data_IF_222050631406
#
_entry.id   IF_222050631406
#
_cell.length_a   1.000
_cell.length_b   1.000
_cell.length_c   1.000
_cell.angle_alpha   90.00
_cell.angle_beta   90.00
_cell.angle_gamma   90.00
#
_symmetry.space_group_name_H-M   'P 1'
#
loop_
_entity.id
_entity.type
_entity.pdbx_description
1 polymer ?
#
# COMPACT_ATOMS: atom_id res chain seq x y z
N UNK A 1 30.92 -8.59 -7.08
CA UNK A 1 29.23 -8.23 -6.60
C UNK A 1 28.44 -8.83 -5.36
N UNK A 2 28.00 -7.89 -4.40
CA UNK A 2 27.33 -8.17 -3.22
C UNK A 2 26.06 -8.61 -3.81
N UNK A 3 25.65 -9.34 -3.87
CA UNK A 3 23.90 -9.63 -4.09
C UNK A 3 23.22 -9.15 -2.59
N UNK A 4 22.34 -8.48 -3.30
CA UNK A 4 21.56 -7.65 -2.21
C UNK A 4 21.24 -8.88 -1.46
N UNK A 5 20.98 -8.92 -0.73
CA UNK A 5 19.72 -9.50 0.68
C UNK A 5 18.37 -8.82 0.18
N UNK A 6 17.71 -9.79 -0.57
CA UNK A 6 16.15 -9.68 -0.87
C UNK A 6 15.43 -9.42 0.85
N UNK A 7 14.89 -8.56 1.18
CA UNK A 7 14.88 -8.33 2.75
C UNK A 7 13.33 -9.05 2.42
N UNK A 8 12.85 -10.07 3.06
CA UNK A 8 11.68 -10.85 2.78
C UNK A 8 10.79 -9.32 3.36
N UNK A 9 9.15 -9.23 3.00
CA UNK A 9 8.63 -8.17 3.32
C UNK A 9 8.05 -9.22 4.29
N UNK A 10 7.75 -7.79 5.08
CA UNK A 10 6.82 -8.02 6.27
C UNK A 10 5.32 -8.27 6.40
N UNK A 11 4.73 -9.29 7.37
CA UNK A 11 3.43 -9.72 7.19
C UNK A 11 2.24 -8.38 6.53
N UNK A 12 2.96 -7.77 7.43
CA UNK A 12 1.90 -6.22 7.41
C UNK A 12 2.13 -5.53 5.87
N UNK A 13 3.23 -5.13 5.73
CA UNK A 13 3.77 -4.93 3.80
C UNK A 13 2.97 -6.12 2.92
N UNK A 14 2.99 -7.20 2.95
CA UNK A 14 2.50 -7.94 2.14
C UNK A 14 0.90 -8.18 2.17
N UNK A 15 0.02 -7.74 3.57
CA UNK A 15 -1.20 -7.78 3.13
C UNK A 15 -1.85 -6.29 2.66
N UNK A 16 -0.59 -4.92 3.06
CA UNK A 16 -0.89 -4.09 1.85
C UNK A 16 -0.99 -4.10 0.85
N UNK A 17 -0.09 -4.93 0.65
CA UNK A 17 0.08 -5.12 -1.23
C UNK A 17 -1.25 -5.77 -2.19
N UNK A 18 -1.68 -6.84 -0.88
CA UNK A 18 -2.48 -8.02 -1.21
C UNK A 18 -4.39 -6.98 -1.35
N UNK A 19 -4.56 -6.12 -0.63
CA UNK A 19 -5.45 -4.97 -0.40
C UNK A 19 -5.37 -3.99 -1.91
N UNK A 20 -3.94 -3.53 -1.70
CA UNK A 20 -4.29 -2.88 -2.78
C UNK A 20 -4.54 -3.18 -4.38
N UNK A 21 -3.77 -4.70 -4.55
CA UNK A 21 -4.08 -5.81 -5.76
C UNK A 21 -5.37 -5.94 -6.08
N UNK A 22 -6.14 -6.16 -4.82
CA UNK A 22 -7.75 -6.70 -4.96
C UNK A 22 -8.39 -4.83 -5.12
N UNK A 23 -8.30 -3.96 -4.94
CA UNK A 23 -8.66 -2.73 -4.88
C UNK A 23 -8.52 -2.58 -6.40
N UNK A 24 -7.09 -2.34 -6.73
CA UNK A 24 -6.79 -1.95 -7.86
C UNK A 24 -6.42 -2.88 -8.91
N UNK A 25 -7.06 -4.12 -9.43
CA UNK A 25 -7.00 -5.29 -10.43
C UNK A 25 -5.80 -4.87 -11.58
N UNK A 26 -6.50 -3.19 -12.03
CA UNK A 26 -5.65 -3.02 -13.47
C UNK A 26 -4.50 -2.60 -13.28
N UNK A 27 -4.10 -2.31 -12.18
CA UNK A 27 -2.03 -2.56 -11.99
C UNK A 27 -1.66 -3.27 -11.12
N UNK A 28 -2.41 -4.65 -10.86
CA UNK A 28 -1.80 -6.03 -9.90
C UNK A 28 -0.45 -6.56 -10.17
N UNK A 29 -0.37 -6.82 -11.95
CA UNK A 29 0.98 -6.69 -12.28
C UNK A 29 2.48 -5.84 -11.74
N UNK A 30 2.00 -4.60 -12.06
CA UNK A 30 2.66 -3.17 -11.76
C UNK A 30 3.29 -3.60 -10.68
N UNK A 31 2.33 -3.44 -9.44
CA UNK A 31 2.35 -3.86 -7.42
C UNK A 31 3.29 -5.13 -7.71
N UNK A 32 3.28 -6.17 -7.80
CA UNK A 32 4.20 -7.26 -7.98
C UNK A 32 5.60 -6.88 -8.23
N UNK A 33 5.60 -6.35 -9.30
CA UNK A 33 7.00 -5.79 -10.63
C UNK A 33 7.66 -4.76 -9.09
N UNK A 34 6.86 -3.85 -9.05
CA UNK A 34 7.39 -2.62 -8.49
C UNK A 34 8.21 -2.82 -6.66
N UNK A 35 7.76 -3.60 -6.02
CA UNK A 35 8.54 -4.40 -5.07
C UNK A 35 9.82 -4.94 -5.56
N UNK A 36 10.06 -5.44 -6.55
CA UNK A 36 11.35 -6.26 -6.95
C UNK A 36 11.78 -4.91 -7.15
N UNK A 37 11.70 -4.28 -8.24
CA UNK A 37 12.04 -2.84 -8.63
C UNK A 37 12.70 -1.37 -7.99
N UNK A 38 11.48 -1.50 -7.16
CA UNK A 38 12.08 -0.12 -6.40
C UNK A 38 11.49 -0.71 -4.50
N UNK A 39 12.44 -1.09 -3.90
CA UNK A 39 12.49 -2.22 -2.82
C UNK A 39 11.48 -1.13 -1.36
N UNK A 40 11.73 0.26 -1.51
CA UNK A 40 11.19 1.43 -0.41
C UNK A 40 9.41 1.27 -0.76
N UNK A 41 9.61 0.88 -1.66
CA UNK A 41 7.58 0.76 -2.24
C UNK A 41 6.81 0.00 -0.72
N UNK A 42 7.59 -1.24 -0.92
CA UNK A 42 6.81 -1.88 0.66
C UNK A 42 6.15 -1.43 1.89
N UNK A 43 7.52 0.11 2.20
CA UNK A 43 6.87 1.12 3.30
C UNK A 43 5.32 1.54 2.57
N UNK A 44 4.99 1.59 2.02
CA UNK A 44 4.13 2.36 1.42
C UNK A 44 2.73 0.99 1.78
N UNK A 45 3.35 0.09 1.51
CA UNK A 45 2.09 -1.17 1.41
C UNK A 45 2.13 -1.01 2.90
N UNK A 46 2.84 -1.54 3.80
CA UNK A 46 2.93 -1.64 5.44
C UNK A 46 1.88 -0.08 5.53
N UNK A 47 2.79 0.78 5.80
CA UNK A 47 1.77 2.16 5.89
C UNK A 47 -0.09 2.35 5.64
N UNK A 48 -0.10 1.68 4.05
CA UNK A 48 -1.87 1.32 4.07
C UNK A 48 -2.23 0.21 4.31
N UNK A 49 -1.44 -1.05 4.91
CA UNK A 49 -2.24 -1.69 5.76
C UNK A 49 -2.38 -1.36 7.59
N UNK A 50 -1.53 -0.07 7.73
CA UNK A 50 -1.74 0.22 9.10
C UNK A 50 -2.82 1.21 9.22
N UNK A 51 -2.71 2.14 8.31
CA UNK A 51 -3.97 2.65 7.79
C UNK A 51 -5.38 2.20 8.05
N UNK A 52 -5.38 1.15 7.34
CA UNK A 52 -6.50 0.52 6.78
C UNK A 52 -7.15 -0.35 8.14
N UNK A 53 -6.62 -0.89 8.47
CA UNK A 53 -6.43 -1.77 10.14
C UNK A 53 -6.74 -0.76 11.05
N UNK A 54 -6.18 0.48 11.08
CA UNK A 54 -6.95 1.18 12.54
C UNK A 54 -7.88 1.95 11.90
N UNK A 55 -8.23 2.30 10.14
CA UNK A 55 -9.71 2.77 10.32
C UNK A 55 -10.88 1.64 9.99
N UNK A 56 -10.11 0.24 10.27
CA UNK A 56 -11.41 -0.71 10.48
C UNK A 56 -11.75 -1.13 12.03
N UNK A 57 -10.77 -0.48 12.80
CA UNK A 57 -11.14 -0.31 13.99
C UNK A 57 -11.83 0.64 14.49
N UNK A 58 -11.66 1.59 13.92
CA UNK A 58 -11.78 2.81 14.60
C UNK A 58 -14.24 3.14 13.62
N UNK A 59 -14.44 2.24 13.16
CA UNK A 59 -15.13 1.85 12.70
C UNK A 59 -16.40 0.87 12.87
N UNK A 60 -15.87 0.02 13.51
CA UNK A 60 -16.39 -0.78 14.53
C UNK A 60 -16.56 -0.64 15.87
N UNK A 61 -15.42 0.26 16.47
CA UNK A 61 -15.78 1.03 18.13
C UNK A 61 -17.21 2.29 18.27
N UNK A 62 -17.73 1.93 19.20
CA UNK A 62 -19.14 2.82 19.39
C UNK A 62 -19.10 4.32 20.04
N UNK A 63 -17.58 4.38 20.25
CA UNK A 63 -17.58 5.71 19.96
C UNK A 63 -16.41 6.16 19.35
N UNK A 64 -16.74 6.35 18.42
CA UNK A 64 -14.91 6.51 17.25
C UNK A 64 -15.32 8.56 16.99
N UNK A 65 -14.16 8.54 16.70
CA UNK A 65 -14.23 10.15 16.77
C UNK A 65 -14.55 10.54 14.97
N UNK A 66 -16.13 11.10 14.22
CA UNK A 66 -16.02 10.93 13.33
C UNK A 66 -14.87 12.21 12.59
N UNK A 67 -13.87 12.63 13.35
CA UNK A 67 -12.83 13.64 12.89
C UNK A 67 -12.01 12.22 12.37
N UNK A 68 -11.32 11.67 13.33
CA UNK A 68 -10.50 10.57 13.31
C UNK A 68 -10.47 9.42 12.56
N UNK A 69 -11.88 9.08 11.86
CA UNK A 69 -12.34 8.33 11.04
C UNK A 69 -12.11 8.39 9.59
N UNK A 70 -12.61 10.18 9.67
CA UNK A 70 -12.29 11.03 8.19
C UNK A 70 -11.34 11.16 7.60
N UNK A 71 -9.93 11.40 8.27
CA UNK A 71 -8.27 11.71 9.00
C UNK A 71 -7.90 10.07 8.54
N UNK A 72 -8.16 9.00 8.48
CA UNK A 72 -7.67 8.13 8.63
C UNK A 72 -8.29 7.21 6.91
N UNK A 73 -9.61 7.90 7.09
CA UNK A 73 -9.96 7.59 5.34
C UNK A 73 -9.28 8.21 4.46
N UNK A 74 -8.77 9.64 4.92
CA UNK A 74 -8.19 10.44 3.58
C UNK A 74 -6.37 9.70 3.64
N UNK A 75 -6.50 9.46 4.48
CA UNK A 75 -4.83 8.81 4.95
C UNK A 75 -4.45 7.74 4.13
N UNK A 76 -5.74 6.51 4.03
CA UNK A 76 -5.60 5.71 2.75
C UNK A 76 -5.89 5.96 1.12
N UNK A 77 -6.44 6.97 1.01
CA UNK A 77 -6.92 7.57 -0.47
C UNK A 77 -5.64 8.18 -0.98
N UNK A 78 -4.96 8.67 0.18
CA UNK A 78 -3.11 9.32 -0.44
C UNK A 78 -2.07 8.47 -0.58
N UNK A 79 -2.35 7.54 0.19
CA UNK A 79 -1.43 6.23 -0.28
C UNK A 79 -1.93 5.46 -1.26
N UNK A 80 -3.11 5.46 -1.54
CA UNK A 80 -3.61 4.86 -2.91
C UNK A 80 -3.15 5.64 -3.72
N UNK A 81 -3.28 6.58 -3.68
CA UNK A 81 -2.95 8.21 -4.83
C UNK A 81 -1.66 7.91 -5.79
N UNK A 82 -0.62 7.86 -4.32
CA UNK A 82 1.12 7.59 -4.05
C UNK A 82 1.29 6.38 -4.99
N UNK A 83 0.73 5.01 -4.39
CA UNK A 83 0.96 4.06 -5.22
C UNK A 83 0.82 3.68 -6.29
N UNK A 84 -0.79 4.00 -6.74
CA UNK A 84 -1.29 4.05 -8.72
C UNK A 84 -0.09 4.99 -8.87
N UNK A 85 0.11 6.26 -8.43
CA UNK A 85 1.07 7.28 -9.78
C UNK A 85 2.03 6.06 -9.68
N UNK A 86 2.87 5.70 -8.78
CA UNK A 86 4.49 5.06 -9.02
C UNK A 86 3.94 3.95 -9.64
N UNK A 87 3.00 3.36 -9.75
CA UNK A 87 2.40 1.93 -10.57
C UNK A 87 2.45 2.45 -11.85
N UNK A 88 1.73 3.57 -12.66
CA UNK A 88 1.42 4.05 -13.42
C UNK A 88 2.98 4.76 -14.07
N UNK A 89 3.59 5.34 -13.44
CA UNK A 89 5.23 5.65 -13.91
C UNK A 89 6.41 4.54 -14.00
N UNK A 90 5.70 3.24 -13.46
CA UNK A 90 6.49 2.00 -13.84
C UNK A 90 6.33 1.45 -15.19
N UNK A 91 4.99 1.65 -15.49
CA UNK A 91 4.40 0.82 -16.62
C UNK A 91 5.17 1.89 -17.74
N UNK A 92 5.27 2.81 -17.82
CA UNK A 92 6.06 3.64 -19.02
C UNK A 92 6.79 3.95 -18.76
N UNK A 93 7.78 3.07 -18.23
CA UNK A 93 9.08 3.36 -18.45
C UNK A 93 9.64 1.84 -18.44
N UNK A 94 9.26 0.90 -18.62
CA UNK A 94 8.76 -0.33 -19.20
C UNK A 94 8.38 -0.74 -20.35
N UNK A 95 8.11 0.12 -21.19
CA UNK A 95 8.08 0.08 -22.70
C UNK A 95 9.39 0.09 -23.69
#
# INVERSE_FOLDING_TARGET
MVGGIAVAATRSQHRGMVRLMLKFPRVRGALQLLEVRKPTVINLYEAYEDACSTLETLQVAALSDPVLLAEYAALCTEIETDVIALCLAFERNGS
#
